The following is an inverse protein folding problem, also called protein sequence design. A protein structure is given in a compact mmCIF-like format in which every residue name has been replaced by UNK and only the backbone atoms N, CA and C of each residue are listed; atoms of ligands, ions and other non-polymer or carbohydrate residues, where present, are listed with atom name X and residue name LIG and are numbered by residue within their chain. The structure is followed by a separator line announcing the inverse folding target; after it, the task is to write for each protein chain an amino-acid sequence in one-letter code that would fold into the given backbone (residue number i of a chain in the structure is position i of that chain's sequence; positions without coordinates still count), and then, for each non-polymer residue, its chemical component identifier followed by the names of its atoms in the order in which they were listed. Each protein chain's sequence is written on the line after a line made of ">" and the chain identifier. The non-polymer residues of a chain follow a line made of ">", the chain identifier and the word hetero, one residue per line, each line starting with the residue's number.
data_IF_611090657868
#
_entry.id   IF_611090657868
#
_cell.length_a   1.000
_cell.length_b   1.000
_cell.length_c   1.000
_cell.angle_alpha   90.00
_cell.angle_beta   90.00
_cell.angle_gamma   90.00
#
_symmetry.space_group_name_H-M   'P 1'
#
loop_
_entity.id
_entity.type
_entity.pdbx_description
1 polymer ?
#
# COMPACT_ATOMS: atom_id res chain seq x y z
N UNK A 1 -16.28 -13.13 42.25
CA UNK A 1 -17.54 -12.17 41.85
C UNK A 1 -17.85 -10.70 41.97
N UNK A 2 -18.00 -9.89 40.94
CA UNK A 2 -18.28 -8.56 40.89
C UNK A 2 -16.83 -7.35 40.36
N UNK A 3 -16.51 -7.71 39.37
CA UNK A 3 -15.73 -6.84 38.87
C UNK A 3 -16.95 -5.59 38.09
N UNK A 4 -15.94 -4.57 38.51
CA UNK A 4 -16.56 -3.23 38.14
C UNK A 4 -16.03 -2.78 36.45
N UNK A 5 -17.57 -2.30 36.39
CA UNK A 5 -16.86 -2.06 34.68
C UNK A 5 -16.22 -0.26 34.78
N UNK A 6 -15.54 -0.13 34.20
CA UNK A 6 -14.75 1.36 33.95
C UNK A 6 -15.21 1.80 32.68
N UNK A 7 -16.55 2.76 32.95
CA UNK A 7 -17.01 3.38 31.22
C UNK A 7 -16.33 3.87 30.38
N UNK A 8 -15.74 3.34 29.39
CA UNK A 8 -14.81 4.64 28.39
C UNK A 8 -15.55 5.28 27.60
N UNK A 9 -14.81 6.62 28.48
CA UNK A 9 -15.36 8.19 28.05
C UNK A 9 -15.00 7.91 26.60
N UNK A 10 -15.74 8.67 25.71
CA UNK A 10 -15.07 8.41 24.03
C UNK A 10 -14.52 10.00 23.95
N UNK A 11 -13.01 9.75 23.42
CA UNK A 11 -12.39 10.96 22.70
C UNK A 11 -13.28 11.62 21.16
N UNK A 12 -13.20 13.03 21.31
CA UNK A 12 -14.25 13.37 20.21
C UNK A 12 -13.13 13.25 18.75
N UNK A 13 -13.78 13.13 17.59
CA UNK A 13 -13.41 12.65 16.34
C UNK A 13 -13.18 14.43 15.52
N UNK A 14 -12.40 15.41 16.18
CA UNK A 14 -12.03 16.42 15.19
C UNK A 14 -10.24 16.56 14.60
N UNK A 15 -9.85 15.76 13.68
CA UNK A 15 -8.98 16.59 13.64
C UNK A 15 -8.57 16.29 12.20
N UNK A 16 -9.90 16.46 11.59
CA UNK A 16 -9.34 15.90 9.95
C UNK A 16 -10.44 17.47 9.03
N UNK A 17 -10.68 18.34 9.58
CA UNK A 17 -11.88 19.57 9.41
C UNK A 17 -11.38 20.98 9.49
N UNK A 18 -10.18 21.64 9.05
CA UNK A 18 -10.28 22.78 9.32
C UNK A 18 -10.51 23.71 7.95
N UNK A 19 -12.12 24.36 7.71
CA UNK A 19 -12.41 24.74 6.51
C UNK A 19 -12.01 26.07 6.54
N UNK A 20 -10.72 26.83 6.34
CA UNK A 20 -10.25 27.92 6.09
C UNK A 20 -9.63 28.27 5.02
N UNK A 21 -9.66 27.46 3.91
CA UNK A 21 -9.38 27.80 2.61
C UNK A 21 -10.19 27.39 1.31
N UNK A 22 -11.12 27.96 0.96
CA UNK A 22 -11.89 28.15 -0.01
C UNK A 22 -12.11 29.55 -0.78
N UNK A 23 -11.80 30.56 -1.17
CA UNK A 23 -12.78 31.74 -1.81
C UNK A 23 -12.11 32.01 -3.05
N UNK A 24 -12.77 32.16 -4.35
CA UNK A 24 -11.93 33.10 -5.32
C UNK A 24 -11.73 32.01 -6.29
N UNK A 25 -13.01 32.30 -7.52
CA UNK A 25 -13.49 32.93 -8.46
C UNK A 25 -14.11 32.22 -9.45
N UNK A 26 -15.34 32.87 -10.27
CA UNK A 26 -15.70 31.87 -11.03
C UNK A 26 -15.52 32.55 -12.54
N UNK A 27 -15.27 31.92 -13.22
CA UNK A 27 -15.41 33.00 -14.85
C UNK A 27 -16.12 31.67 -16.19
N UNK A 28 -16.98 32.66 -16.14
CA UNK A 28 -18.13 32.80 -17.28
C UNK A 28 -17.47 32.67 -18.37
N UNK A 29 -17.81 31.61 -19.63
CA UNK A 29 -17.71 31.12 -21.12
C UNK A 29 -18.54 31.12 -21.73
N UNK A 30 -19.42 31.94 -23.07
CA UNK A 30 -20.17 32.31 -23.55
C UNK A 30 -20.69 31.34 -24.62
N UNK A 31 -21.85 30.67 -25.05
CA UNK A 31 -22.34 29.94 -26.28
C UNK A 31 -21.75 30.23 -27.40
N UNK A 32 -21.72 29.00 -28.17
CA UNK A 32 -22.07 29.20 -29.78
C UNK A 32 -22.82 27.64 -30.36
N UNK A 33 -24.31 28.39 -30.79
CA UNK A 33 -24.44 27.49 -31.71
C UNK A 33 -23.67 27.12 -32.78
N UNK A 34 -23.52 25.69 -32.96
CA UNK A 34 -22.85 24.59 -34.46
C UNK A 34 -24.51 23.97 -35.20
N UNK A 35 -24.18 24.28 -36.24
CA UNK A 35 -25.47 23.66 -37.20
C UNK A 35 -24.75 22.46 -37.46
N UNK A 36 -25.87 21.33 -37.27
CA UNK A 36 -24.93 20.30 -37.88
C UNK A 36 -26.23 19.75 -39.37
N UNK A 37 -25.22 19.93 -40.15
CA UNK A 37 -25.99 19.23 -41.86
C UNK A 37 -25.77 17.46 -41.70
N UNK A 38 -26.77 16.65 -42.26
CA UNK A 38 -27.15 15.51 -42.03
C UNK A 38 -26.91 14.61 -43.19
N UNK A 39 -25.69 13.63 -42.91
CA UNK A 39 -24.71 13.33 -43.74
C UNK A 39 -25.22 11.58 -43.68
N UNK A 40 -26.14 10.91 -44.45
CA UNK A 40 -26.31 9.73 -44.47
C UNK A 40 -25.41 8.80 -44.88
N UNK A 41 -24.30 8.26 -44.13
CA UNK A 41 -23.54 7.27 -44.85
C UNK A 41 -23.60 6.01 -43.34
N UNK A 42 -24.02 5.30 -44.27
CA UNK A 42 -24.15 3.58 -43.03
C UNK A 42 -22.80 3.09 -42.30
N UNK A 43 -22.43 3.04 -41.80
CA UNK A 43 -21.20 2.03 -41.05
C UNK A 43 -21.32 0.92 -41.33
N UNK A 44 -20.80 -0.09 -42.19
CA UNK A 44 -20.91 -1.50 -41.89
C UNK A 44 -19.43 -1.24 -41.35
N UNK A 45 -19.55 -1.15 -40.04
CA UNK A 45 -18.30 -1.43 -38.98
C UNK A 45 -18.98 -2.14 -37.45
N UNK A 46 -19.09 -3.19 -37.39
CA UNK A 46 -19.32 -3.75 -35.68
C UNK A 46 -19.97 -4.75 -35.00
N UNK A 47 -18.32 -5.40 -35.00
CA UNK A 47 -18.16 -6.59 -34.12
C UNK A 47 -16.70 -6.43 -33.61
N UNK A 48 -15.92 -6.47 -34.30
CA UNK A 48 -14.07 -5.67 -33.91
C UNK A 48 -14.42 -4.45 -33.16
N UNK A 49 -15.12 -3.68 -33.33
CA UNK A 49 -15.22 -2.27 -32.56
C UNK A 49 -15.91 -2.39 -31.46
N UNK A 50 -16.85 -2.91 -31.35
CA UNK A 50 -17.61 -3.36 -29.90
C UNK A 50 -17.03 -4.21 -28.75
N UNK A 51 -15.85 -5.52 -29.40
CA UNK A 51 -15.27 -6.13 -28.33
C UNK A 51 -14.61 -5.45 -27.64
N UNK A 52 -13.49 -4.57 -28.90
CA UNK A 52 -12.61 -3.53 -27.96
C UNK A 52 -12.93 -2.58 -26.84
N UNK A 53 -13.96 -1.84 -27.51
CA UNK A 53 -14.92 -1.13 -26.67
C UNK A 53 -15.12 -1.60 -25.10
N UNK A 54 -15.94 -2.29 -25.04
CA UNK A 54 -16.19 -3.82 -24.18
C UNK A 54 -14.78 -3.95 -23.20
N UNK A 55 -13.48 -4.40 -23.94
CA UNK A 55 -12.90 -4.89 -23.08
C UNK A 55 -12.17 -3.58 -22.37
N UNK A 56 -12.09 -2.26 -23.11
CA UNK A 56 -11.44 -1.12 -22.39
C UNK A 56 -12.29 -0.62 -21.48
N UNK A 57 -13.66 -0.36 -21.61
CA UNK A 57 -14.83 -0.21 -20.72
C UNK A 57 -14.68 -1.24 -19.03
N UNK A 58 -14.48 -2.56 -19.38
CA UNK A 58 -14.15 -3.43 -18.60
C UNK A 58 -12.66 -2.65 -17.59
N UNK A 59 -11.80 -2.76 -18.51
CA UNK A 59 -10.31 -2.46 -18.06
C UNK A 59 -10.55 -1.10 -17.03
N UNK A 60 -11.14 0.06 -17.38
CA UNK A 60 -11.51 0.75 -16.67
C UNK A 60 -12.34 0.47 -15.40
N UNK A 61 -13.14 -0.13 -15.44
CA UNK A 61 -14.30 -0.26 -14.17
C UNK A 61 -13.53 -1.13 -12.92
N UNK A 62 -12.70 -1.67 -13.76
CA UNK A 62 -11.53 -2.90 -13.14
C UNK A 62 -10.80 -2.21 -12.23
N UNK A 63 -9.70 -1.23 -13.08
CA UNK A 63 -9.01 -0.33 -12.58
C UNK A 63 -9.76 0.45 -11.19
N UNK A 64 -10.71 1.43 -11.65
CA UNK A 64 -11.17 1.87 -10.85
C UNK A 64 -11.81 1.64 -9.21
N UNK A 65 -12.35 0.52 -9.63
CA UNK A 65 -12.48 -0.36 -8.38
C UNK A 65 -11.10 -0.99 -7.12
N UNK A 66 -10.45 -1.23 -7.97
CA UNK A 66 -8.98 -1.58 -7.27
C UNK A 66 -8.37 -0.04 -7.03
N UNK A 67 -8.65 0.57 -7.76
CA UNK A 67 -8.21 2.30 -7.17
C UNK A 67 -8.34 2.59 -5.55
N UNK A 68 -10.16 2.61 -5.92
CA UNK A 68 -11.16 3.38 -5.28
C UNK A 68 -10.78 1.72 -3.88
N UNK A 69 -10.43 0.72 -3.80
CA UNK A 69 -10.47 -0.31 -2.58
C UNK A 69 -8.50 0.09 -1.87
N UNK A 70 -7.84 0.91 -2.95
CA UNK A 70 -6.74 0.74 -2.19
C UNK A 70 -6.37 2.49 -2.09
N UNK A 71 -6.86 3.69 -2.30
CA UNK A 71 -6.92 5.20 -2.87
C UNK A 71 -7.83 5.57 -1.30
N UNK A 72 -8.75 4.89 -1.01
CA UNK A 72 -10.19 5.20 -0.45
C UNK A 72 -11.12 6.57 -0.92
N UNK A 73 -11.73 6.99 -0.67
CA UNK A 73 -13.02 7.62 -1.31
C UNK A 73 -12.31 8.77 -2.03
N UNK A 74 -10.85 9.44 -1.31
CA UNK A 74 -10.32 10.59 -1.71
C UNK A 74 -9.40 10.28 -3.25
N UNK A 75 -9.19 9.30 -3.45
CA UNK A 75 -8.05 8.68 -3.74
C UNK A 75 -7.78 9.19 -5.47
N UNK A 76 -8.75 10.31 -5.64
CA UNK A 76 -8.38 10.82 -7.38
C UNK A 76 -7.95 11.40 -6.73
N UNK A 77 -8.71 12.83 -5.88
CA UNK A 77 -7.70 13.72 -5.50
C UNK A 77 -6.85 14.16 -4.91
N UNK A 78 -6.19 12.87 -4.23
CA UNK A 78 -4.82 12.20 -3.56
C UNK A 78 -3.86 11.89 -4.76
N UNK A 79 -4.51 11.33 -5.77
CA UNK A 79 -3.32 11.53 -7.04
C UNK A 79 -3.62 12.68 -7.45
N UNK A 80 -4.08 13.45 -7.78
CA UNK A 80 -3.75 14.76 -8.59
C UNK A 80 -3.21 15.78 -7.48
N UNK A 81 -3.46 15.13 -6.38
CA UNK A 81 -2.60 16.17 -4.77
C UNK A 81 -0.93 15.84 -5.56
N UNK A 82 -0.82 14.37 -5.27
CA UNK A 82 0.84 13.82 -4.96
C UNK A 82 1.70 13.79 -7.02
N UNK A 83 0.44 13.61 -7.70
CA UNK A 83 1.25 13.57 -8.69
C UNK A 83 1.40 15.57 -9.57
N UNK A 84 0.17 15.99 -9.81
CA UNK A 84 0.06 17.33 -10.25
C UNK A 84 0.54 18.10 -9.93
N UNK A 85 0.85 18.26 -8.23
CA UNK A 85 1.58 19.25 -7.66
C UNK A 85 2.97 19.31 -7.95
N UNK A 86 3.50 20.88 -8.51
CA UNK A 86 4.55 21.08 -8.96
C UNK A 86 5.51 20.87 -7.77
N UNK A 87 6.65 21.00 -8.21
CA UNK A 87 7.80 20.95 -6.87
C UNK A 87 8.70 19.92 -7.23
N UNK A 88 10.02 20.25 -6.01
CA UNK A 88 11.60 19.03 -6.62
C UNK A 88 10.83 17.90 -5.49
N UNK A 89 11.10 16.30 -6.23
CA UNK A 89 10.91 15.19 -5.65
C UNK A 89 11.72 14.55 -4.74
N UNK A 90 11.65 13.88 -3.78
CA UNK A 90 12.86 13.01 -3.21
C UNK A 90 13.20 12.10 -3.93
N UNK A 91 12.66 11.88 -5.32
CA UNK A 91 12.98 10.17 -5.93
C UNK A 91 12.48 10.82 -7.25
N UNK A 92 13.05 10.63 -8.76
CA UNK A 92 13.18 10.90 -9.99
C UNK A 92 12.12 9.93 -10.33
N UNK A 93 11.59 10.09 -11.38
CA UNK A 93 10.96 9.13 -12.06
C UNK A 93 11.81 8.43 -12.95
N UNK A 94 11.72 6.85 -12.84
CA UNK A 94 12.26 5.62 -13.23
C UNK A 94 13.48 4.98 -12.21
N UNK A 95 13.74 5.97 -10.87
CA UNK A 95 14.25 5.49 -10.26
C UNK A 95 14.02 3.64 -9.74
N UNK A 96 14.86 3.07 -8.82
CA UNK A 96 14.03 1.99 -8.17
C UNK A 96 12.72 1.64 -7.70
N UNK A 97 12.88 2.75 -6.46
CA UNK A 97 11.99 2.87 -5.56
C UNK A 97 10.13 3.45 -6.20
N UNK A 98 10.37 4.30 -7.46
CA UNK A 98 9.12 5.06 -8.15
C UNK A 98 9.08 3.39 -8.93
N UNK A 99 9.93 2.77 -9.53
CA UNK A 99 9.92 1.46 -9.91
C UNK A 99 9.18 0.33 -9.47
N UNK A 100 9.32 0.09 -8.20
CA UNK A 100 8.49 -0.74 -7.55
C UNK A 100 7.58 -0.24 -7.10
N UNK A 101 7.54 0.31 -6.76
CA UNK A 101 6.38 1.24 -5.61
C UNK A 101 5.12 1.65 -6.63
N UNK A 102 5.62 1.91 -8.20
CA UNK A 102 4.79 2.14 -9.04
C UNK A 102 4.09 0.50 -9.88
N UNK A 103 4.68 -0.54 -8.91
CA UNK A 103 4.28 -2.18 -9.86
C UNK A 103 3.00 -2.85 -9.00
N UNK A 104 2.29 -3.79 -9.92
CA UNK A 104 1.62 -4.35 -9.16
C UNK A 104 1.78 -4.94 -8.29
N UNK A 105 3.26 -5.60 -8.06
CA UNK A 105 3.60 -6.84 -7.45
C UNK A 105 3.56 -6.04 -5.63
N UNK A 106 3.60 -4.74 -5.53
CA UNK A 106 3.09 -3.84 -4.23
C UNK A 106 1.92 -4.53 -3.93
N UNK A 107 0.87 -5.52 -4.52
CA UNK A 107 -0.61 -5.94 -3.72
C UNK A 107 0.14 -6.91 -2.81
N UNK A 108 1.01 -8.13 -3.48
CA UNK A 108 1.49 -9.23 -2.34
C UNK A 108 2.34 -9.04 -1.92
N UNK A 109 3.46 -7.46 -2.08
CA UNK A 109 4.61 -7.10 -1.02
C UNK A 109 3.66 -6.39 0.47
N UNK A 110 2.34 -5.77 -0.32
CA UNK A 110 1.89 -5.09 1.00
C UNK A 110 0.82 -6.27 1.78
N UNK A 111 0.53 -7.57 1.32
CA UNK A 111 0.01 -8.55 2.24
C UNK A 111 1.01 -9.46 2.85
N UNK A 112 2.68 -9.26 2.01
CA UNK A 112 3.35 -9.73 2.67
C UNK A 112 3.99 -9.02 4.26
N UNK A 113 4.02 -7.89 3.75
CA UNK A 113 4.89 -7.03 4.99
C UNK A 113 3.67 -6.76 6.10
N UNK A 114 2.28 -7.01 5.73
CA UNK A 114 1.44 -7.35 7.04
C UNK A 114 1.75 -8.13 7.85
N UNK A 115 2.06 -9.21 7.45
CA UNK A 115 1.90 -10.44 7.97
C UNK A 115 3.65 -11.02 8.50
N UNK A 116 4.51 -10.41 7.61
CA UNK A 116 5.69 -9.58 8.81
C UNK A 116 5.85 -9.07 9.81
N UNK A 117 5.21 -7.73 9.48
CA UNK A 117 5.05 -6.86 10.67
C UNK A 117 4.10 -7.22 12.00
N UNK A 118 3.34 -8.12 11.90
CA UNK A 118 2.64 -8.52 12.75
C UNK A 118 3.32 -9.58 13.90
N UNK A 119 4.70 -10.49 12.96
CA UNK A 119 5.30 -10.67 14.24
C UNK A 119 5.90 -10.27 15.31
N UNK A 120 6.16 -8.87 15.34
CA UNK A 120 6.56 -7.91 16.77
C UNK A 120 5.54 -7.83 17.70
N UNK A 121 5.80 -8.46 18.63
CA UNK A 121 4.78 -8.57 19.69
C UNK A 121 4.27 -6.93 19.79
N UNK A 122 5.30 -6.41 20.42
CA UNK A 122 4.81 -4.74 20.43
C UNK A 122 3.62 -3.82 19.76
N UNK A 123 4.75 -3.92 18.15
CA UNK A 123 3.90 -3.39 16.82
C UNK A 123 2.89 -3.94 16.83
N UNK A 124 2.60 -5.23 17.26
CA UNK A 124 1.36 -5.95 16.76
C UNK A 124 0.51 -5.27 17.88
N UNK A 125 0.59 -5.19 19.40
CA UNK A 125 -0.13 -4.61 20.54
C UNK A 125 -0.64 -3.52 19.72
N UNK A 126 0.24 -2.22 19.64
CA UNK A 126 0.27 -1.24 19.19
C UNK A 126 -0.63 -0.99 17.84
N UNK A 127 -0.93 -1.84 16.96
CA UNK A 127 -1.78 -1.94 15.98
C UNK A 127 -3.21 -2.61 16.78
N UNK A 128 -3.02 -3.47 17.39
CA UNK A 128 -4.27 -3.70 18.16
C UNK A 128 -5.55 -2.96 18.96
N UNK A 129 -4.31 -2.33 19.66
CA UNK A 129 -5.27 -1.10 20.47
C UNK A 129 -5.47 0.09 20.18
N UNK A 130 -4.31 0.12 19.11
CA UNK A 130 -5.13 2.04 18.74
C UNK A 130 -5.35 1.95 16.96
N UNK A 131 -5.23 1.30 16.35
CA UNK A 131 -5.59 1.13 14.91
C UNK A 131 -6.74 1.13 14.70
N UNK A 132 -8.04 0.75 15.27
CA UNK A 132 -9.11 0.39 15.09
C UNK A 132 -9.62 -0.48 13.61
N UNK A 133 -8.76 -1.23 13.25
CA UNK A 133 -8.35 -2.34 12.52
C UNK A 133 -9.74 -2.77 11.53
N UNK A 134 -10.18 -3.60 13.00
CA UNK A 134 -11.57 -4.66 12.80
C UNK A 134 -12.93 -3.16 12.26
N UNK A 135 -12.55 -2.31 12.49
CA UNK A 135 -13.75 -1.34 11.96
C UNK A 135 -13.10 -0.89 10.54
N UNK A 136 -12.00 -0.40 10.44
CA UNK A 136 -11.64 0.49 9.43
C UNK A 136 -10.49 0.04 8.68
N UNK A 137 -10.43 -1.63 8.57
CA UNK A 137 -9.27 -1.73 7.18
C UNK A 137 -8.79 -1.38 6.23
N UNK A 138 -9.84 -1.03 5.11
CA UNK A 138 -9.79 -0.14 3.97
C UNK A 138 -9.35 1.49 4.14
N UNK A 139 -9.98 1.95 5.48
CA UNK A 139 -9.45 3.34 5.52
C UNK A 139 -7.69 3.16 6.01
N UNK A 140 -7.60 2.38 6.87
CA UNK A 140 -6.26 1.73 7.19
C UNK A 140 -5.37 1.71 6.31
N UNK A 141 -5.72 0.90 4.93
CA UNK A 141 -5.01 0.44 4.04
C UNK A 141 -4.62 2.09 3.25
N UNK A 142 -5.99 2.61 2.72
CA UNK A 142 -6.02 3.75 2.32
C UNK A 142 -5.15 4.87 2.95
N UNK A 143 -4.67 5.16 4.13
CA UNK A 143 -3.53 5.89 4.86
C UNK A 143 -2.25 5.81 4.55
N UNK A 144 -1.89 4.43 4.57
CA UNK A 144 -1.00 3.79 4.63
C UNK A 144 -0.46 3.90 2.87
N UNK A 145 -1.36 3.73 1.84
CA UNK A 145 -0.74 3.71 0.66
C UNK A 145 -1.33 5.15 -0.15
N UNK A 146 -1.37 6.35 0.68
CA UNK A 146 -1.58 7.68 -0.01
C UNK A 146 0.00 7.85 1.23
N UNK A 147 0.47 7.50 2.21
CA UNK A 147 1.79 7.79 2.44
C UNK A 147 2.82 7.47 1.84
N UNK A 148 2.51 6.12 1.28
CA UNK A 148 4.22 5.55 0.34
C UNK A 148 3.49 6.44 -0.62
N UNK A 149 2.47 6.88 -1.58
CA UNK A 149 2.27 7.62 -2.83
C UNK A 149 3.17 8.87 -2.19
N UNK A 150 2.32 9.49 -1.45
CA UNK A 150 3.27 10.43 -1.11
C UNK A 150 4.57 10.88 -1.18
N UNK A 151 5.06 9.93 -0.36
CA UNK A 151 6.63 9.94 0.05
C UNK A 151 7.81 9.73 -1.34
N UNK A 152 6.87 9.47 -2.28
CA UNK A 152 7.60 8.00 -3.37
C UNK A 152 7.13 8.83 -4.46
N UNK A 153 6.03 9.16 -4.70
CA UNK A 153 5.90 10.59 -6.25
C UNK A 153 5.60 11.79 -5.39
N UNK A 154 5.12 11.75 -4.49
CA UNK A 154 4.79 13.34 -4.07
C UNK A 154 5.87 14.77 -4.22
N UNK A 155 5.55 15.56 -4.02
CA UNK A 155 6.67 16.68 -3.89
C UNK A 155 7.49 16.88 -2.66
N UNK A 156 8.53 17.14 -2.19
CA UNK A 156 9.56 17.29 -1.05
C UNK A 156 8.52 17.29 0.39
N UNK A 157 8.03 18.90 0.04
CA UNK A 157 7.44 19.24 0.89
C UNK A 157 5.66 18.33 1.27
N UNK A 158 5.12 17.99 0.32
CA UNK A 158 4.07 16.90 0.88
C UNK A 158 4.41 15.61 1.67
N UNK A 159 6.05 15.27 1.16
CA UNK A 159 6.55 14.11 2.16
C UNK A 159 6.74 14.44 2.95
N UNK A 160 7.64 15.72 3.09
CA UNK A 160 8.07 16.16 4.56
C UNK A 160 6.74 16.49 5.68
N UNK A 161 5.42 16.53 5.11
CA UNK A 161 4.61 17.17 5.97
C UNK A 161 3.83 15.35 6.23
N UNK A 162 3.80 14.69 5.20
CA UNK A 162 3.31 13.51 5.40
C UNK A 162 4.11 12.49 6.31
N UNK A 163 5.35 12.57 6.82
CA UNK A 163 6.41 11.98 7.65
C UNK A 163 5.85 12.61 8.74
N UNK A 164 6.27 13.94 8.89
CA UNK A 164 5.50 14.90 10.44
C UNK A 164 4.60 14.48 10.80
N UNK A 165 3.51 13.92 10.00
CA UNK A 165 2.09 13.62 10.23
C UNK A 165 2.34 12.34 11.24
N UNK A 166 2.62 11.31 10.39
CA UNK A 166 3.08 9.89 10.74
C UNK A 166 3.72 9.92 12.54
N UNK A 167 4.71 10.68 11.97
CA UNK A 167 5.67 10.86 13.66
C UNK A 167 5.04 11.37 14.89
N UNK A 168 4.02 12.74 14.31
CA UNK A 168 2.92 12.98 15.30
C UNK A 168 2.22 12.04 16.39
N UNK A 169 1.70 11.34 15.14
CA UNK A 169 0.88 10.17 15.61
C UNK A 169 1.32 9.05 16.26
N UNK A 170 2.73 8.53 15.97
CA UNK A 170 3.42 7.46 16.59
C UNK A 170 3.91 7.72 18.12
N UNK A 171 4.54 9.33 18.24
CA UNK A 171 4.77 9.80 19.58
C UNK A 171 3.50 9.19 20.41
N UNK A 172 2.16 9.61 19.71
CA UNK A 172 1.01 8.93 21.02
C UNK A 172 0.47 8.35 20.88
N UNK A 173 1.07 6.99 20.10
CA UNK A 173 0.87 5.41 20.40
C UNK A 173 1.51 4.95 21.15
N UNK A 174 1.47 4.57 22.38
CA UNK A 174 2.28 4.20 24.01
C UNK A 174 1.12 3.14 24.74
N UNK A 175 2.03 2.26 25.11
CA UNK A 175 0.97 1.10 25.76
C UNK A 175 2.25 0.08 26.93
N UNK A 176 1.87 -0.36 27.12
CA UNK A 176 2.50 -1.78 27.97
C UNK A 176 2.24 -2.72 27.55
N UNK A 177 3.11 -4.05 26.91
CA UNK A 177 2.63 -5.18 26.93
C UNK A 177 2.60 -5.97 28.02
N UNK A 178 1.81 -7.30 28.11
CA UNK A 178 1.22 -8.19 29.00
C UNK A 178 2.37 -8.44 30.37
N UNK A 179 3.63 -8.46 29.86
CA UNK A 179 4.59 -8.69 30.84
C UNK A 179 5.29 -7.53 31.42
N UNK A 180 4.65 -6.49 31.37
CA UNK A 180 5.01 -5.06 31.89
C UNK A 180 5.88 -4.06 31.02
N UNK A 181 6.56 -4.86 29.84
CA UNK A 181 7.37 -4.04 29.20
C UNK A 181 6.72 -2.54 28.68
N UNK A 182 7.21 -1.47 28.41
CA UNK A 182 6.51 -0.10 28.35
C UNK A 182 6.69 -0.39 26.68
N UNK A 183 5.74 0.28 25.63
CA UNK A 183 6.24 0.49 24.29
C UNK A 183 5.53 1.93 23.95
N UNK A 184 6.17 2.16 23.04
CA UNK A 184 6.22 3.54 22.17
C UNK A 184 6.14 3.14 20.71
N UNK A 185 4.93 3.81 19.69
CA UNK A 185 5.49 3.94 18.46
C UNK A 185 6.37 4.13 17.47
N UNK A 186 7.32 5.51 18.33
CA UNK A 186 7.98 6.03 17.30
C UNK A 186 9.45 5.44 18.23
N UNK A 187 9.63 4.62 18.83
CA UNK A 187 11.23 4.01 19.53
C UNK A 187 11.62 3.70 17.90
N UNK A 188 12.92 3.96 17.70
CA UNK A 188 13.78 3.80 16.65
C UNK A 188 14.02 2.23 15.99
N UNK A 189 13.85 1.50 17.50
CA UNK A 189 14.12 0.07 17.56
C UNK A 189 12.94 -0.54 16.21
N UNK A 190 11.73 -0.36 17.40
CA UNK A 190 10.55 -0.63 16.17
C UNK A 190 9.98 -0.49 14.87
N UNK A 191 10.54 1.12 14.54
CA UNK A 191 10.75 1.75 13.40
C UNK A 191 11.41 1.12 12.40
N UNK A 192 12.61 0.28 13.01
CA UNK A 192 13.57 -0.28 11.95
C UNK A 192 12.80 -1.77 11.61
N UNK A 193 12.35 -2.30 12.95
CA UNK A 193 11.73 -3.35 12.65
C UNK A 193 10.25 -3.46 11.04
N UNK A 194 9.19 -2.46 11.28
CA UNK A 194 8.77 -2.07 10.66
C UNK A 194 9.13 -2.04 8.88
N UNK A 195 10.24 -1.00 8.92
CA UNK A 195 10.79 -0.51 7.86
C UNK A 195 11.65 -1.80 6.68
N UNK A 196 11.78 -2.44 7.78
CA UNK A 196 13.18 -3.66 7.35
C UNK A 196 11.68 -5.08 6.57
N UNK A 197 10.66 -5.00 7.62
CA UNK A 197 9.52 -6.26 7.32
C UNK A 197 9.07 -5.70 5.93
N UNK A 198 8.86 -4.04 6.17
CA UNK A 198 8.01 -3.53 4.62
C UNK A 198 8.99 -3.69 3.47
N UNK A 199 9.97 -3.54 3.15
CA UNK A 199 10.84 -3.33 2.18
C UNK A 199 11.49 -4.31 1.82
N UNK A 200 11.71 -5.40 2.57
CA UNK A 200 12.04 -6.90 2.21
C UNK A 200 10.80 -7.56 1.60
N UNK A 201 9.69 -7.32 2.13
CA UNK A 201 8.34 -8.15 1.56
C UNK A 201 8.15 -7.13 0.61
N UNK A 202 8.13 -5.80 0.31
CA UNK A 202 8.27 -4.95 -1.56
C UNK A 202 9.44 -5.34 -2.35
N UNK A 203 10.60 -5.39 -1.66
CA UNK A 203 11.50 -6.64 -2.57
C UNK A 203 11.13 -7.69 -3.47
N UNK A 204 11.02 -8.99 -2.20
CA UNK A 204 10.39 -10.06 -2.40
C UNK A 204 9.73 -10.04 -3.69
N UNK A 205 8.54 -9.34 -3.50
CA UNK A 205 7.41 -9.41 -4.31
C UNK A 205 7.89 -9.04 -5.89
N UNK A 206 8.20 -7.81 -5.71
CA UNK A 206 8.58 -7.70 -6.67
C UNK A 206 9.89 -8.15 -7.83
N UNK A 207 10.62 -8.95 -7.17
CA UNK A 207 11.67 -9.76 -7.55
C UNK A 207 10.83 -10.86 -8.23
N UNK A 208 9.80 -11.73 -7.44
CA UNK A 208 8.79 -12.92 -8.04
C UNK A 208 8.27 -12.15 -9.38
N UNK A 209 7.21 -11.35 -9.19
CA UNK A 209 6.10 -10.91 -9.67
C UNK A 209 7.01 -9.23 -10.88
N UNK A 210 7.29 -8.63 -10.14
CA UNK A 210 7.76 -7.19 -10.76
C UNK A 210 7.97 -7.16 -12.56
N UNK A 211 7.60 -6.30 -13.13
CA UNK A 211 7.09 -6.11 -14.29
C UNK A 211 9.07 -5.80 -15.31
N UNK A 212 9.49 -4.86 -14.25
CA UNK A 212 10.91 -4.49 -14.45
C UNK A 212 11.79 -4.94 -13.60
N UNK A 213 12.35 -6.39 -13.84
CA UNK A 213 13.49 -6.93 -12.37
C UNK A 213 14.40 -5.71 -12.29
N UNK A 214 15.03 -5.72 -10.62
CA UNK A 214 16.16 -4.94 -10.37
C UNK A 214 17.35 -6.16 -10.56
N UNK A 215 18.31 -5.23 -11.07
CA UNK A 215 19.75 -6.31 -10.91
C UNK A 215 20.14 -5.98 -9.77
N UNK A 216 21.54 -6.66 -8.63
CA UNK A 216 21.63 -5.97 -7.30
C UNK A 216 22.02 -4.91 -7.27
N UNK A 217 22.34 -3.82 -8.01
CA UNK A 217 22.99 -2.59 -7.65
C UNK A 217 21.49 -1.73 -7.77
N UNK A 218 20.42 -1.97 -8.21
CA UNK A 218 19.45 -1.83 -8.23
C UNK A 218 18.74 -2.02 -7.15
N UNK A 219 18.70 -2.95 -6.73
CA UNK A 219 18.08 -3.46 -5.58
C UNK A 219 18.63 -3.20 -4.34
N UNK A 220 19.93 -2.39 -4.36
CA UNK A 220 20.53 -1.73 -3.08
C UNK A 220 20.29 -0.19 -3.64
N UNK A 221 20.31 0.19 -4.54
CA UNK A 221 19.62 1.80 -4.79
C UNK A 221 18.06 1.88 -4.09
N UNK A 222 17.43 0.87 -4.17
CA UNK A 222 15.98 1.08 -3.96
C UNK A 222 16.02 0.59 -2.48
N UNK A 223 16.97 -0.04 -1.65
CA UNK A 223 16.96 0.25 -0.32
C UNK A 223 17.68 1.12 0.51
N UNK A 224 18.54 2.11 -0.21
CA UNK A 224 19.28 2.88 0.12
C UNK A 224 17.83 4.40 0.25
N UNK A 225 17.42 4.27 -1.18
CA UNK A 225 16.16 5.23 -1.53
C UNK A 225 15.23 5.19 -0.22
N UNK A 226 14.22 3.65 0.26
CA UNK A 226 13.87 3.61 0.83
C UNK A 226 13.96 4.22 2.87
N UNK A 227 15.69 3.82 2.52
CA UNK A 227 15.70 4.09 3.86
C UNK A 227 16.17 5.89 4.22
N UNK A 228 16.25 6.68 3.01
CA UNK A 228 15.70 7.93 3.30
C UNK A 228 14.25 8.36 4.04
N UNK A 229 13.46 7.63 3.46
CA UNK A 229 11.85 7.92 4.27
C UNK A 229 12.12 7.32 6.22
N UNK A 230 13.10 6.31 6.07
CA UNK A 230 12.87 5.38 7.33
C UNK A 230 13.64 6.44 8.18
N UNK A 231 14.96 7.20 8.32
CA UNK A 231 15.63 8.05 8.91
C UNK A 231 14.59 9.20 8.33
N UNK A 232 13.64 9.57 8.34
CA UNK A 232 12.92 10.90 8.22
C UNK A 232 11.67 10.29 9.29
N UNK A 233 11.38 9.31 9.25
CA UNK A 233 10.46 8.55 10.01
C UNK A 233 10.93 8.77 11.80
N UNK A 234 12.27 8.05 11.52
CA UNK A 234 12.78 8.39 13.11
C UNK A 234 13.79 6.96 13.53
N UNK A 235 14.31 6.05 12.42
CA UNK A 235 14.80 4.98 11.95
C UNK A 235 16.64 5.78 12.07
N UNK A 236 17.28 4.89 12.88
CA UNK A 236 18.48 5.41 13.16
C UNK A 236 19.60 5.19 12.06
N UNK A 237 19.51 3.68 11.72
CA UNK A 237 20.44 3.05 11.25
C UNK A 237 19.48 1.94 10.00
N UNK A 238 18.80 2.76 9.35
CA UNK A 238 18.00 1.65 8.38
C UNK A 238 18.62 1.34 7.19
N UNK A 239 18.81 -0.01 6.93
CA UNK A 239 19.27 -0.86 5.91
C UNK A 239 19.20 -0.44 4.29
N UNK A 240 20.28 -0.07 3.93
CA UNK A 240 20.77 1.05 2.27
C UNK A 240 21.11 -0.27 1.57
N UNK A 241 21.50 -1.58 1.91
CA UNK A 241 22.02 -2.54 1.12
C UNK A 241 21.05 -4.33 1.19
N UNK A 242 20.98 -4.93 0.47
CA UNK A 242 20.04 -6.39 0.72
C UNK A 242 20.47 -7.01 1.76
N UNK A 243 22.72 -7.23 1.66
CA UNK A 243 23.13 -7.57 2.78
C UNK A 243 22.64 -6.93 3.61
N UNK A 244 22.70 -6.14 4.19
CA UNK A 244 22.32 -5.24 5.77
C UNK A 244 21.31 -5.62 5.69
N UNK A 245 20.33 -5.60 4.93
CA UNK A 245 18.86 -5.63 5.35
C UNK A 245 18.44 -7.67 5.90
N UNK A 246 19.32 -8.11 4.96
CA UNK A 246 19.25 -9.57 5.59
C UNK A 246 19.95 -9.30 7.49
N UNK A 247 21.08 -9.18 7.41
CA UNK A 247 21.41 -8.98 8.74
C UNK A 247 20.28 -8.28 9.80
N UNK A 248 19.83 -7.16 9.17
CA UNK A 248 19.08 -6.74 10.15
C UNK A 248 17.55 -7.54 10.42
N UNK A 249 17.25 -8.12 9.39
CA UNK A 249 15.93 -9.57 9.28
C UNK A 249 16.58 -10.52 10.66
N UNK A 250 17.69 -10.76 10.22
CA UNK A 250 18.53 -11.76 11.49
C UNK A 250 18.89 -11.87 12.68
N UNK A 251 18.80 -10.21 13.12
CA UNK A 251 19.18 -9.65 14.15
C UNK A 251 17.83 -9.39 14.64
N UNK A 252 16.45 -9.19 14.59
CA UNK A 252 14.96 -9.12 14.89
C UNK A 252 14.57 -10.66 15.33
N UNK A 253 14.72 -11.69 14.56
CA UNK A 253 14.22 -12.94 14.46
C UNK A 253 14.49 -13.22 15.81
N UNK A 254 15.27 -13.26 17.12
CA UNK A 254 14.45 -13.57 18.15
C UNK A 254 13.60 -12.78 19.00
N UNK A 255 13.16 -11.69 18.83
CA UNK A 255 12.34 -11.04 19.02
C UNK A 255 10.68 -11.50 18.60
N UNK A 256 10.83 -11.95 17.63
CA UNK A 256 9.77 -12.11 16.41
C UNK A 256 9.13 -13.42 16.99
N UNK A 257 7.68 -13.27 17.42
CA UNK A 257 7.16 -14.29 17.79
C UNK A 257 5.31 -13.68 17.62
N UNK A 258 4.55 -14.89 17.13
CA UNK A 258 3.15 -14.26 16.38
C UNK A 258 2.31 -14.24 17.84
N UNK A 259 1.75 -13.36 18.49
CA UNK A 259 0.57 -13.01 19.55
C UNK A 259 -0.65 -13.76 18.80
N UNK A 260 -1.83 -13.79 19.98
CA UNK A 260 -3.14 -13.89 19.74
C UNK A 260 -3.57 -12.67 18.84
N UNK A 261 -3.17 -11.55 18.49
CA UNK A 261 -3.75 -10.84 18.25
C UNK A 261 -3.10 -10.80 16.91
N UNK A 262 -2.12 -10.96 16.33
CA UNK A 262 -1.45 -11.38 14.81
C UNK A 262 -2.05 -11.94 14.25
N UNK A 263 -2.50 -13.55 14.43
CA UNK A 263 -3.32 -14.43 14.21
C UNK A 263 -4.91 -14.21 13.76
N UNK A 264 -5.21 -13.35 14.73
CA UNK A 264 -6.69 -12.87 14.85
C UNK A 264 -6.52 -11.81 13.51
N UNK A 265 -5.78 -10.94 13.63
CA UNK A 265 -5.89 -9.91 12.20
C UNK A 265 -5.49 -10.38 11.15
N UNK A 266 -4.30 -11.70 10.85
CA UNK A 266 -4.07 -12.18 9.45
C UNK A 266 -5.63 -12.92 9.04
N UNK A 267 -5.80 -13.82 10.24
CA UNK A 267 -7.29 -14.40 9.65
C UNK A 267 -8.81 -13.93 9.56
N UNK A 268 -8.83 -12.61 10.24
CA UNK A 268 -10.01 -11.79 9.71
C UNK A 268 -9.78 -10.91 8.70
N UNK A 269 -8.50 -10.32 8.14
CA UNK A 269 -8.30 -9.57 6.80
C UNK A 269 -8.61 -10.44 5.92
N UNK A 270 -8.05 -11.97 5.74
CA UNK A 270 -7.54 -13.08 4.94
C UNK A 270 -9.08 -13.62 4.46
N UNK A 271 -10.17 -14.03 5.66
CA UNK A 271 -11.27 -14.73 5.24
C UNK A 271 -12.45 -13.61 5.55
N UNK A 272 -12.98 -12.46 5.89
CA UNK A 272 -13.60 -11.32 6.01
C UNK A 272 -13.34 -10.30 5.30
N UNK A 273 -12.50 -10.47 3.43
CA UNK A 273 -13.01 -9.34 2.93
C UNK A 273 -13.92 -8.70 2.56
N UNK A 274 -14.46 -7.11 2.55
CA UNK A 274 -15.61 -6.42 2.27
C UNK A 274 -15.62 -6.61 0.65
N UNK A 275 -15.26 -7.32 0.12
CA UNK A 275 -15.22 -7.93 -1.46
C UNK A 275 -16.69 -8.72 -1.94
N UNK A 276 -17.29 -7.65 -2.87
CA UNK A 276 -17.92 -8.40 -3.93
C UNK A 276 -17.12 -10.29 -3.92
N UNK A 277 -17.70 -11.05 -4.41
CA UNK A 277 -18.18 -12.51 -4.70
C UNK A 277 -16.71 -12.56 -5.89
N UNK A 278 -16.82 -12.00 -7.07
CA UNK A 278 -15.81 -12.02 -7.81
C UNK A 278 -14.66 -11.35 -7.98
N UNK A 279 -14.65 -10.85 -6.78
CA UNK A 279 -13.18 -10.10 -5.91
C UNK A 279 -12.59 -11.14 -5.33
N UNK A 280 -13.09 -12.00 -4.54
CA UNK A 280 -12.57 -12.86 -3.49
C UNK A 280 -11.80 -14.05 -4.38
N UNK A 281 -11.96 -14.66 -5.40
CA UNK A 281 -10.76 -15.37 -6.18
C UNK A 281 -9.26 -14.65 -6.24
N UNK A 282 -9.27 -13.69 -6.93
CA UNK A 282 -7.84 -12.68 -7.36
C UNK A 282 -7.20 -12.17 -5.74
N UNK A 283 -8.16 -12.00 -5.12
CA UNK A 283 -8.35 -11.63 -3.15
C UNK A 283 -7.14 -12.87 -2.91
N UNK A 284 -7.81 -14.09 -3.20
CA UNK A 284 -7.45 -15.47 -2.36
C UNK A 284 -5.98 -15.86 -3.09
N UNK A 285 -5.75 -15.43 -4.52
CA UNK A 285 -4.34 -16.11 -5.32
C UNK A 285 -3.54 -15.22 -4.78
N UNK A 286 -3.86 -13.67 -4.72
CA UNK A 286 -3.02 -12.54 -4.06
C UNK A 286 -2.13 -13.24 -2.70
N UNK A 287 -3.27 -13.46 -1.49
CA UNK A 287 -2.81 -14.14 -0.10
C UNK A 287 -2.08 -14.94 -0.75
N UNK A 288 -2.34 -16.35 -1.44
CA UNK A 288 -1.78 -17.25 -1.62
C UNK A 288 0.00 -16.44 -1.90
N UNK A 289 -0.05 -16.08 -3.13
CA UNK A 289 1.53 -15.86 -3.50
C UNK A 289 2.07 -14.93 -2.74
N UNK A 290 1.27 -13.92 -1.71
CA UNK A 290 2.11 -13.79 -0.42
C UNK A 290 2.88 -14.70 0.57
N UNK A 291 1.44 -15.55 1.00
CA UNK A 291 2.02 -16.62 1.65
C UNK A 291 3.29 -17.65 1.43
N UNK A 292 3.60 -17.74 0.11
CA UNK A 292 4.40 -18.42 -0.39
C UNK A 292 5.68 -17.74 -0.28
N UNK A 293 5.68 -16.21 -0.27
CA UNK A 293 7.06 -15.92 -0.44
C UNK A 293 7.52 -15.52 0.85
N UNK A 294 6.50 -16.54 2.16
CA UNK A 294 6.71 -15.96 3.98
C UNK A 294 8.28 -16.94 3.85
N UNK A 295 9.40 -16.84 4.82
CA UNK A 295 9.88 -17.58 5.55
C UNK A 295 9.31 -18.85 6.05
N UNK A 296 9.69 -19.99 5.89
CA UNK A 296 9.07 -21.45 6.79
C UNK A 296 8.76 -21.11 7.64
N UNK A 297 9.76 -20.64 9.00
CA UNK A 297 9.34 -20.13 10.25
C UNK A 297 8.49 -19.68 10.66
N UNK A 298 7.96 -18.79 9.95
CA UNK A 298 6.38 -17.73 10.49
C UNK A 298 5.39 -18.77 9.97
N UNK A 299 5.10 -19.76 9.28
CA UNK A 299 3.57 -20.26 9.22
C UNK A 299 3.18 -20.96 10.40
N UNK A 300 4.28 -21.98 11.41
CA UNK A 300 3.37 -22.12 12.04
C UNK A 300 3.18 -21.20 13.28
N UNK A 301 3.98 -20.07 13.24
CA UNK A 301 3.75 -18.56 14.16
C UNK A 301 2.10 -18.32 13.79
N UNK A 302 2.04 -17.73 12.52
CA UNK A 302 0.74 -16.99 11.80
C UNK A 302 -0.14 -18.33 11.35
N UNK A 303 -0.10 -19.78 11.38
CA UNK A 303 -0.99 -20.46 11.20
C UNK A 303 -0.96 -20.84 9.34
N UNK A 304 -0.22 -20.12 8.73
CA UNK A 304 -0.31 -20.27 7.33
C UNK A 304 -0.76 -21.20 6.94
N UNK A 305 -1.31 -21.73 5.90
CA UNK A 305 -1.28 -22.99 5.10
C UNK A 305 0.41 -23.16 4.31
N UNK A 306 0.31 -24.66 4.42
CA UNK A 306 1.49 -25.20 3.98
C UNK A 306 1.27 -26.26 2.97
N UNK A 307 1.21 -25.61 1.17
CA UNK A 307 1.35 -26.88 0.45
C UNK A 307 2.22 -26.83 -0.05
N UNK A 308 3.44 -27.41 -0.04
CA UNK A 308 4.83 -27.49 -0.64
C UNK A 308 5.05 -27.51 -2.48
N UNK A 309 4.02 -28.33 -3.07
CA UNK A 309 3.87 -28.73 -4.30
C UNK A 309 3.48 -27.33 -5.06
N UNK A 310 1.98 -27.24 -4.37
CA UNK A 310 1.26 -26.13 -4.90
C UNK A 310 2.16 -24.65 -5.07
N UNK A 311 2.48 -24.64 -3.96
CA UNK A 311 3.31 -23.64 -3.59
C UNK A 311 4.95 -23.23 -4.59
N UNK A 312 5.14 -24.37 -5.15
CA UNK A 312 6.51 -24.50 -6.52
C UNK A 312 5.82 -24.65 -7.39
N UNK A 313 4.55 -24.96 -7.93
CA UNK A 313 4.48 -25.39 -8.84
C UNK A 313 3.37 -24.45 -9.46
N UNK A 314 2.40 -24.06 -8.59
CA UNK A 314 1.12 -23.40 -9.51
C UNK A 314 0.88 -21.95 -8.92
N UNK A 315 1.22 -21.66 -7.98
CA UNK A 315 1.01 -20.60 -7.07
C UNK A 315 2.28 -19.48 -7.63
N UNK A 316 3.29 -19.83 -8.27
CA UNK A 316 4.21 -18.91 -8.75
C UNK A 316 3.55 -18.11 -10.33
N UNK A 317 2.96 -19.24 -11.01
CA UNK A 317 2.49 -18.86 -12.01
C UNK A 317 1.38 -18.27 -11.86
N UNK A 318 0.07 -18.72 -11.00
CA UNK A 318 -1.10 -17.42 -10.70
C UNK A 318 -1.00 -16.55 -10.04
N UNK A 319 0.44 -16.43 -9.64
CA UNK A 319 0.36 -15.58 -8.80
C UNK A 319 0.77 -14.24 -9.96
N UNK A 320 1.82 -14.30 -10.78
CA UNK A 320 2.28 -13.69 -12.05
C UNK A 320 0.79 -13.40 -12.84
N UNK A 321 -0.17 -14.06 -13.31
CA UNK A 321 -1.12 -14.44 -13.33
C UNK A 321 -1.87 -13.02 -12.88
N UNK A 322 -2.25 -13.11 -11.33
CA UNK A 322 -3.44 -12.70 -10.71
C UNK A 322 -2.44 -10.75 -10.91
N UNK A 323 -1.50 -11.03 -10.49
CA UNK A 323 -0.49 -9.32 -10.89
C UNK A 323 -0.39 -9.10 -12.18
N UNK A 324 -0.53 -9.88 -13.13
CA UNK A 324 -0.73 -9.35 -14.47
C UNK A 324 -1.69 -8.70 -15.00
N UNK A 325 -3.13 -9.71 -14.18
CA UNK A 325 -4.17 -8.97 -14.22
C UNK A 325 -4.76 -7.75 -13.98
N UNK A 326 -4.09 -7.26 -12.99
CA UNK A 326 -3.64 -6.16 -11.73
C UNK A 326 -3.43 -4.80 -12.47
N UNK A 327 -2.11 -5.37 -13.19
CA UNK A 327 -1.21 -4.40 -13.57
C UNK A 327 -2.51 -3.85 -15.05
N UNK A 328 -2.75 -5.03 -15.52
CA UNK A 328 -3.52 -4.82 -16.61
C UNK A 328 -4.62 -3.92 -16.66
N UNK A 329 -5.19 -3.82 -15.38
CA UNK A 329 -6.47 -3.07 -14.97
C UNK A 329 -5.79 -1.66 -14.34
N UNK A 330 -4.88 -1.57 -13.89
CA UNK A 330 -4.45 -0.43 -13.39
C UNK A 330 -3.99 0.40 -14.22
N UNK A 331 -3.50 0.04 -15.51
CA UNK A 331 -3.17 1.14 -16.76
C UNK A 331 -3.28 2.64 -17.26
N UNK A 332 -4.66 2.33 -16.70
CA UNK A 332 -5.37 3.81 -17.31
C UNK A 332 -5.40 4.58 -16.15
N UNK A 333 -5.45 4.00 -14.72
CA UNK A 333 -5.06 5.23 -13.46
C UNK A 333 -3.62 5.44 -13.82
N UNK A 334 -3.11 4.67 -14.09
CA UNK A 334 -1.02 4.56 -13.93
C UNK A 334 -0.98 6.15 -15.20
N UNK A 335 -1.36 5.71 -16.51
CA UNK A 335 -1.51 6.89 -17.66
C UNK A 335 -2.29 8.16 -16.94
N UNK A 336 -2.79 8.07 -16.50
CA UNK A 336 -3.40 9.33 -15.70
C UNK A 336 -2.68 10.25 -14.97
N UNK A 337 -2.05 9.43 -14.09
CA UNK A 337 -1.12 9.88 -13.17
C UNK A 337 0.10 10.40 -13.70
N UNK A 338 0.64 9.76 -14.62
CA UNK A 338 1.83 10.38 -15.48
C UNK A 338 1.90 10.99 -16.26
N UNK A 339 0.44 11.25 -16.65
CA UNK A 339 -0.05 12.96 -17.78
C UNK A 339 0.22 14.29 -16.25
N UNK A 340 -0.33 13.93 -15.36
CA UNK A 340 -0.55 14.95 -14.05
C UNK A 340 0.94 15.50 -13.58
N UNK A 341 2.38 14.41 -13.77
CA UNK A 341 3.36 15.14 -13.50
C UNK A 341 3.80 16.09 -14.60
N UNK A 342 4.69 16.88 -13.73
CA UNK A 342 5.00 18.71 -14.52
C UNK A 342 5.99 17.76 -15.41
N UNK A 343 6.10 18.64 -16.46
CA UNK A 343 7.31 18.39 -17.29
C UNK A 343 8.61 18.33 -16.69
N UNK A 344 9.90 17.45 -16.50
CA UNK A 344 10.89 17.87 -16.26
C UNK A 344 11.38 19.28 -16.35
N UNK A 345 12.02 20.28 -15.42
CA UNK A 345 12.63 21.48 -15.87
C UNK A 345 14.12 21.33 -16.49
#
# INVERSE_FOLDING_TARGET
>A
MQARACTFQKLPPTIWHDPSIARTSAVRSPGRDLIIPSGKGSPVAGVGSNVSGQLVALQQRAGAAIFRLVAGPEGERERERIHGTPGPRWFERGTPITTVHGDASMFVGGIRAVMMQSLHPAAMTAVAEHSGYRGDLWGRLARTSTFLATTTFGPADLAEQAVATVRRIHDHVTGTLEDGTPYVASDPHLLAWVHAAEVESFLAAHTAYGLHPLDQPGRDDYLAQTAVVARKLGVIDPPTTEAELRQVMADFRPELRAIPAARDAITYVRLQPPLALPAKAPYAVLWAAAIALMPDWTRAELGLPHHPRLERAVIPAAGTLAVGAVRWALRPGQAAARALEPDPA
#
